data_IF_828384645490
#
_entry.id   IF_828384645490
#
_cell.length_a   1.000
_cell.length_b   1.000
_cell.length_c   1.000
_cell.angle_alpha   90.00
_cell.angle_beta   90.00
_cell.angle_gamma   90.00
#
_symmetry.space_group_name_H-M   'P 1'
#
loop_
_entity.id
_entity.type
_entity.pdbx_description
1 polymer ?
#
# COMPACT_ATOMS: atom_id res chain seq x y z
N UNK A 1 12.78 -0.40 4.21
CA UNK A 1 12.14 0.71 4.75
C UNK A 1 10.93 1.34 3.53
N UNK A 2 9.97 1.53 4.04
CA UNK A 2 8.87 2.15 2.83
C UNK A 2 8.77 3.36 2.77
N UNK A 3 8.70 4.16 1.62
CA UNK A 3 8.69 5.22 1.55
C UNK A 3 7.44 5.87 1.87
N UNK A 4 7.54 6.81 3.08
CA UNK A 4 6.49 7.63 3.77
C UNK A 4 5.26 8.19 2.73
N UNK A 5 4.30 8.38 2.98
CA UNK A 5 3.08 9.16 2.47
C UNK A 5 2.75 10.23 3.42
N UNK A 6 3.29 11.09 3.18
CA UNK A 6 3.39 12.54 4.21
C UNK A 6 2.83 13.31 3.60
N UNK A 7 1.52 14.43 3.26
CA UNK A 7 2.01 15.86 3.12
C UNK A 7 1.09 16.63 3.64
N UNK A 8 0.80 17.43 3.27
CA UNK A 8 0.14 18.77 3.99
C UNK A 8 -1.49 18.67 3.61
N UNK A 9 -2.44 19.04 4.86
CA UNK A 9 -4.00 18.43 5.02
C UNK A 9 -4.53 17.36 4.74
N UNK A 10 -3.74 16.12 5.62
CA UNK A 10 -4.33 15.25 5.71
C UNK A 10 -4.96 14.99 6.55
N UNK A 11 -6.55 14.29 6.20
CA UNK A 11 -7.24 14.15 7.11
C UNK A 11 -7.33 12.97 8.32
N UNK A 12 -6.38 12.20 7.74
CA UNK A 12 -5.71 10.69 8.99
C UNK A 12 -5.25 10.44 8.35
N UNK A 13 -3.65 9.96 9.31
CA UNK A 13 -2.71 9.43 8.90
C UNK A 13 -2.54 8.05 9.43
N UNK A 14 -2.49 6.75 8.51
CA UNK A 14 -2.61 5.60 9.55
C UNK A 14 -0.81 5.23 9.54
N UNK A 15 -0.43 4.64 11.16
CA UNK A 15 1.23 4.34 11.15
C UNK A 15 0.87 2.91 11.60
N UNK A 16 1.67 2.29 10.85
CA UNK A 16 2.26 0.94 11.35
C UNK A 16 2.84 0.57 11.91
N UNK A 17 3.08 -0.40 13.48
CA UNK A 17 3.96 -0.57 14.45
C UNK A 17 5.33 -1.37 13.76
N UNK A 18 4.86 -2.23 12.79
CA UNK A 18 5.73 -3.34 11.93
C UNK A 18 5.53 -3.38 10.53
N UNK A 19 6.94 -3.38 9.62
CA UNK A 19 6.45 -3.42 8.40
C UNK A 19 6.96 -5.45 7.96
N UNK A 20 5.69 -6.46 7.40
CA UNK A 20 6.10 -7.41 7.23
C UNK A 20 6.97 -7.32 5.60
N UNK A 21 7.52 -8.60 5.48
CA UNK A 21 8.31 -8.85 5.18
C UNK A 21 8.42 -9.03 3.18
N UNK A 22 6.51 -8.96 3.18
CA UNK A 22 6.06 -8.95 1.76
C UNK A 22 6.10 -7.71 1.19
N UNK A 23 5.57 -6.74 1.96
CA UNK A 23 5.50 -5.52 2.39
C UNK A 23 6.64 -4.88 2.04
N UNK A 24 7.67 -4.83 2.64
CA UNK A 24 8.91 -4.49 2.45
C UNK A 24 9.72 -5.02 1.23
N UNK A 25 9.63 -5.91 0.64
CA UNK A 25 10.16 -6.42 -1.08
C UNK A 25 9.27 -5.86 -2.11
N UNK A 26 8.09 -5.75 -2.04
CA UNK A 26 7.32 -5.45 -2.95
C UNK A 26 6.84 -3.72 -2.53
N UNK A 27 7.53 -3.03 -1.89
CA UNK A 27 7.94 -1.89 -1.08
C UNK A 27 6.21 -1.33 -1.25
N UNK A 28 5.35 -1.59 -0.74
CA UNK A 28 4.10 -0.96 -0.42
C UNK A 28 3.97 -1.65 1.02
N UNK A 29 2.97 -0.49 1.67
CA UNK A 29 1.91 -1.00 2.88
C UNK A 29 1.24 -1.82 2.95
N UNK A 30 0.83 -2.59 3.69
CA UNK A 30 0.27 -3.99 4.14
C UNK A 30 -0.39 -4.74 2.92
N UNK A 31 0.96 -5.50 2.62
CA UNK A 31 0.87 -6.51 1.76
C UNK A 31 1.05 -7.72 2.00
N UNK A 32 1.16 -7.97 3.24
CA UNK A 32 1.19 -9.47 3.56
C UNK A 32 -0.67 -10.24 3.63
N UNK A 33 -0.47 -11.48 3.22
CA UNK A 33 -1.38 -11.89 2.80
C UNK A 33 -2.38 -12.38 3.91
N UNK A 34 -2.30 -12.15 5.08
CA UNK A 34 -3.83 -12.00 6.64
C UNK A 34 -3.81 -10.58 6.35
N UNK A 35 -3.34 -9.45 6.00
CA UNK A 35 -3.41 -8.38 5.90
C UNK A 35 -4.42 -7.53 5.89
N UNK A 36 -5.68 -7.47 5.96
CA UNK A 36 -7.03 -6.98 6.17
C UNK A 36 -7.05 -5.38 5.86
N UNK A 37 -6.06 -4.55 5.73
CA UNK A 37 -6.11 -2.94 6.12
C UNK A 37 -6.95 -2.64 4.74
N UNK A 38 -6.72 -2.68 3.76
CA UNK A 38 -6.84 -2.27 1.89
C UNK A 38 -8.59 -2.46 1.97
N UNK A 39 -8.78 -4.05 2.41
CA UNK A 39 -10.43 -4.10 2.58
C UNK A 39 -11.10 -3.08 3.67
N UNK A 40 -10.50 -3.30 4.64
CA UNK A 40 -11.62 -2.68 5.72
C UNK A 40 -11.13 -0.83 5.50
N UNK A 41 -10.37 -0.52 4.55
CA UNK A 41 -10.45 0.79 4.27
C UNK A 41 -11.56 0.90 3.68
N UNK A 42 -11.91 0.80 2.40
CA UNK A 42 -13.01 -0.06 1.97
C UNK A 42 -14.22 0.11 2.37
N UNK A 43 -14.74 -1.12 3.06
CA UNK A 43 -15.71 -1.55 3.80
C UNK A 43 -16.16 -0.10 5.07
N UNK A 44 -14.75 0.13 5.71
CA UNK A 44 -15.68 1.10 6.56
C UNK A 44 -15.92 2.47 5.91
N UNK A 45 -15.96 2.88 4.54
CA UNK A 45 -16.21 3.55 3.85
C UNK A 45 -14.75 4.83 3.60
N UNK A 46 -13.59 5.01 4.19
CA UNK A 46 -12.73 5.31 4.36
C UNK A 46 -12.16 5.84 2.76
N UNK A 47 -12.35 4.94 1.96
CA UNK A 47 -12.29 5.18 0.95
C UNK A 47 -13.30 4.60 -0.31
N UNK A 48 -13.92 5.15 -1.56
CA UNK A 48 -15.21 4.50 -2.09
C UNK A 48 -14.20 3.48 -2.78
N UNK A 49 -13.46 3.26 -2.80
CA UNK A 49 -13.10 1.93 -3.59
C UNK A 49 -11.84 1.41 -3.09
N UNK A 50 -11.59 -0.02 -3.22
CA UNK A 50 -10.31 -0.49 -2.77
C UNK A 50 -8.69 0.37 -3.45
N UNK A 51 -7.94 1.21 -2.70
CA UNK A 51 -6.74 1.09 -3.38
C UNK A 51 -6.13 0.25 -3.90
N UNK A 52 -5.79 -0.56 -3.06
CA UNK A 52 -5.34 -2.17 -3.56
C UNK A 52 -6.05 -3.14 -3.16
N UNK A 53 -6.71 -3.82 -4.96
CA UNK A 53 -7.56 -4.47 -5.18
C UNK A 53 -6.78 -5.96 -5.00
N UNK A 54 -7.74 -7.12 -4.27
CA UNK A 54 -7.68 -8.37 -4.35
C UNK A 54 -6.32 -8.95 -5.84
N UNK A 55 -6.70 -8.30 -6.91
CA UNK A 55 -6.22 -9.15 -8.21
C UNK A 55 -4.95 -8.11 -8.02
N UNK A 56 -4.32 -6.90 -7.84
CA UNK A 56 -3.26 -6.27 -7.97
C UNK A 56 -2.64 -6.68 -6.85
N UNK A 57 -2.96 -7.51 -5.32
CA UNK A 57 -2.48 -7.77 -4.55
C UNK A 57 -1.73 -9.40 -4.80
N UNK A 58 -2.70 -10.06 -5.69
CA UNK A 58 -2.39 -11.68 -6.07
C UNK A 58 -1.45 -11.27 -7.44
N UNK A 59 -1.57 -10.28 -8.56
CA UNK A 59 -0.68 -10.25 -9.22
C UNK A 59 0.82 -9.74 -8.29
N UNK A 60 0.86 -9.10 -7.75
CA UNK A 60 1.99 -8.86 -6.90
C UNK A 60 2.37 -9.99 -6.31
N UNK A 61 2.21 -10.80 -5.23
CA UNK A 61 2.71 -11.58 -4.74
C UNK A 61 2.69 -12.78 -5.75
N UNK A 62 2.50 -13.30 -6.94
CA UNK A 62 2.88 -14.16 -8.02
C UNK A 62 4.17 -13.94 -8.41
N UNK A 63 4.20 -12.55 -8.85
CA UNK A 63 5.50 -12.00 -9.71
C UNK A 63 6.75 -12.24 -8.63
N UNK A 64 6.22 -11.58 -7.38
CA UNK A 64 7.68 -11.89 -6.39
C UNK A 64 7.62 -13.72 -6.29
N UNK A 65 7.17 -14.37 -6.27
CA UNK A 65 7.49 -15.61 -6.50
C UNK A 65 8.52 -16.23 -7.59
N UNK A 66 7.55 -15.47 -8.75
CA UNK A 66 8.70 -15.76 -9.92
C UNK A 66 10.05 -15.05 -9.90
N UNK A 67 10.09 -14.15 -9.38
CA UNK A 67 11.07 -12.95 -9.39
C UNK A 67 11.42 -12.22 -10.55
N UNK A 68 10.23 -12.01 -10.76
CA UNK A 68 9.86 -11.07 -12.27
C UNK A 68 9.52 -9.63 -11.94
N UNK A 69 9.39 -9.76 -10.37
CA UNK A 69 8.94 -7.79 -10.71
C UNK A 69 10.66 -7.34 -10.58
N UNK A 70 10.14 -6.45 -11.85
CA UNK A 70 10.60 -5.36 -12.07
C UNK A 70 10.43 -3.87 -11.29
N UNK A 71 11.39 -3.14 -10.79
CA UNK A 71 11.85 -2.08 -10.21
C UNK A 71 10.76 -0.85 -10.53
N UNK A 72 10.84 -0.79 -11.75
CA UNK A 72 9.80 0.12 -12.71
C UNK A 72 8.61 0.02 -11.90
N UNK A 73 8.13 -1.57 -12.04
CA UNK A 73 6.52 -1.79 -11.96
C UNK A 73 6.20 -1.52 -10.27
N UNK A 74 7.33 -1.46 -9.38
CA UNK A 74 6.99 -1.56 -7.94
C UNK A 74 6.93 -0.05 -8.17
N UNK A 75 7.93 0.72 -8.48
CA UNK A 75 7.65 2.52 -8.22
C UNK A 75 6.67 3.12 -9.29
N UNK A 76 6.10 2.35 -10.25
CA UNK A 76 4.65 2.99 -11.08
C UNK A 76 3.74 2.31 -10.27
N UNK A 77 3.93 1.68 -9.40
CA UNK A 77 2.37 0.56 -8.76
C UNK A 77 2.67 1.81 -7.37
N UNK A 78 3.43 2.17 -6.82
CA UNK A 78 3.70 3.19 -5.49
C UNK A 78 3.39 4.37 -6.12
N UNK A 79 3.80 5.28 -6.96
CA UNK A 79 3.48 5.92 -7.07
C UNK A 79 1.84 6.71 -7.83
N UNK A 80 1.03 5.86 -8.41
CA UNK A 80 -0.26 5.29 -8.70
C UNK A 80 -1.37 5.13 -7.62
N UNK A 81 -0.74 4.66 -6.40
CA UNK A 81 -1.36 4.40 -5.16
C UNK A 81 -1.32 5.67 -4.17
N UNK A 82 0.14 6.11 -4.00
CA UNK A 82 0.42 7.42 -3.43
C UNK A 82 -0.69 8.45 -4.10
N UNK A 83 -0.75 8.83 -5.26
CA UNK A 83 -1.81 9.93 -5.57
C UNK A 83 -2.93 9.38 -5.51
N UNK A 84 -3.21 8.36 -5.20
CA UNK A 84 -4.82 8.03 -4.98
C UNK A 84 -5.21 7.66 -3.67
N UNK A 85 -4.32 7.74 -2.68
CA UNK A 85 -4.52 8.29 -1.28
C UNK A 85 -4.12 9.67 -0.84
N UNK A 86 -3.52 10.64 -1.62
CA UNK A 86 -3.21 11.60 -1.20
C UNK A 86 -4.59 12.33 -1.76
N UNK A 87 -5.12 11.92 -2.79
CA UNK A 87 -6.16 12.56 -3.27
C UNK A 87 -7.32 12.70 -2.23
N UNK A 88 -7.63 11.25 -1.66
CA UNK A 88 -8.52 11.27 -0.37
C UNK A 88 -7.84 11.51 0.96
N UNK A 89 -6.69 12.74 1.09
CA UNK A 89 -6.14 12.88 1.99
C UNK A 89 -5.85 11.83 3.30
N UNK A 90 -5.32 11.09 3.01
CA UNK A 90 -4.86 9.64 3.67
C UNK A 90 -3.35 9.77 3.61
N UNK A 91 -2.49 9.47 4.70
CA UNK A 91 -1.15 8.74 4.43
C UNK A 91 -0.54 7.98 5.15
N UNK A 92 0.29 7.35 4.49
CA UNK A 92 0.53 6.21 5.26
C UNK A 92 2.13 6.53 6.11
N UNK A 93 2.71 6.20 7.13
CA UNK A 93 4.01 5.49 7.45
C UNK A 93 3.85 4.69 8.43
N UNK A 94 5.22 3.94 8.69
CA UNK A 94 5.86 3.22 10.18
C UNK A 94 6.31 3.87 11.15
N UNK A 95 6.15 3.64 12.31
CA UNK A 95 7.04 3.89 13.33
C UNK A 95 8.40 2.82 13.29
N UNK A 96 9.31 3.54 12.37
CA UNK A 96 10.92 3.43 12.51
C UNK A 96 11.50 3.35 13.70
#
# INVERSE_FOLDING_TARGET
MLPEILAQNLSVVFVGTTIAETSDELGFYYLGPNNRFWFLLQYAGITPTSVVSTSERKILIDAKKDRVLDEMYKKLFFEKKEAQLLKHRIGLTDLN
#
